data_IF_948256339413
#
_entry.id   IF_948256339413
#
_cell.length_a   1.000
_cell.length_b   1.000
_cell.length_c   1.000
_cell.angle_alpha   90.00
_cell.angle_beta   90.00
_cell.angle_gamma   90.00
#
_symmetry.space_group_name_H-M   'P 1'
#
loop_
_entity.id
_entity.type
_entity.pdbx_description
1 polymer ?
#
# COMPACT_ATOMS: atom_id res chain seq x y z
N UNK A 1 -11.91 22.10 -9.25
CA UNK A 1 -10.68 21.35 -8.77
C UNK A 1 -9.72 22.63 -8.64
N UNK A 2 -9.70 23.10 -7.28
CA UNK A 2 -8.28 23.10 -6.20
C UNK A 2 -7.09 22.48 -7.04
N UNK A 3 -6.43 23.10 -7.39
CA UNK A 3 -5.27 22.32 -7.57
C UNK A 3 -3.88 22.87 -6.55
N UNK A 4 -4.15 22.25 -5.40
CA UNK A 4 -2.81 22.22 -4.39
C UNK A 4 -1.48 23.09 -4.77
N UNK A 5 -1.17 23.74 -4.11
CA UNK A 5 0.49 24.51 -4.59
C UNK A 5 0.93 23.29 -4.43
N UNK A 6 1.81 22.95 -5.72
CA UNK A 6 3.16 22.15 -5.47
C UNK A 6 4.06 22.01 -4.11
N UNK A 7 3.89 20.79 -3.30
CA UNK A 7 4.85 20.98 -1.87
C UNK A 7 6.40 21.97 -2.31
N UNK A 8 6.81 22.67 -1.52
CA UNK A 8 8.62 22.89 -1.49
C UNK A 8 8.79 21.75 -1.40
N UNK A 9 10.28 21.57 -2.08
CA UNK A 9 11.31 20.48 -2.01
C UNK A 9 11.04 20.27 -0.52
N UNK A 10 11.36 21.36 0.54
CA UNK A 10 11.53 20.33 2.33
C UNK A 10 10.35 19.53 2.35
N UNK A 11 8.92 19.91 1.65
CA UNK A 11 7.87 19.30 2.33
C UNK A 11 7.64 18.08 1.63
N UNK A 12 8.04 17.97 0.03
CA UNK A 12 8.21 16.89 -0.64
C UNK A 12 8.87 16.05 -0.05
N UNK A 13 10.45 16.09 0.29
CA UNK A 13 11.35 15.46 0.77
C UNK A 13 10.61 14.63 2.18
N UNK A 14 10.28 15.35 2.98
CA UNK A 14 9.68 14.81 4.11
C UNK A 14 8.95 14.54 4.16
N UNK A 15 7.69 14.30 2.88
CA UNK A 15 6.66 13.20 2.91
C UNK A 15 7.32 12.12 2.00
N UNK A 16 8.09 12.03 1.36
CA UNK A 16 8.85 10.75 0.67
C UNK A 16 9.48 10.36 1.79
N UNK A 17 10.79 10.80 2.58
CA UNK A 17 11.30 10.04 3.76
C UNK A 17 9.84 9.56 4.75
N UNK A 18 8.94 10.12 4.74
CA UNK A 18 7.73 9.41 5.45
C UNK A 18 7.53 7.86 4.59
N UNK A 19 7.65 7.89 3.76
CA UNK A 19 7.28 6.93 2.79
C UNK A 19 8.09 6.30 1.74
N UNK A 20 9.18 5.70 2.58
CA UNK A 20 10.14 4.78 1.71
C UNK A 20 9.81 4.17 0.41
N UNK A 21 8.93 3.20 0.12
CA UNK A 21 8.33 2.66 -0.74
C UNK A 21 8.15 3.32 -1.85
N UNK A 22 7.52 5.02 -1.36
CA UNK A 22 7.18 5.87 -2.49
C UNK A 22 8.24 6.51 -3.20
N UNK A 23 9.59 7.03 -2.03
CA UNK A 23 10.96 7.55 -1.92
C UNK A 23 11.65 6.27 -3.43
N UNK A 24 11.70 5.44 -3.15
CA UNK A 24 12.24 4.12 -3.58
C UNK A 24 12.27 4.26 -4.97
N UNK A 25 10.66 4.01 -5.69
CA UNK A 25 9.94 4.29 -6.45
C UNK A 25 10.68 5.35 -7.30
N UNK A 26 10.53 6.39 -6.80
CA UNK A 26 10.50 7.56 -7.90
C UNK A 26 11.87 7.57 -7.63
N UNK A 27 12.99 7.22 -7.30
CA UNK A 27 14.43 6.80 -7.70
C UNK A 27 14.56 5.98 -8.55
N UNK A 28 13.98 5.22 -8.52
CA UNK A 28 13.91 4.21 -9.68
C UNK A 28 13.41 4.66 -11.15
N UNK A 29 12.17 5.41 -11.08
CA UNK A 29 11.97 6.64 -12.55
C UNK A 29 12.95 7.19 -12.97
N UNK A 30 13.54 8.10 -11.32
CA UNK A 30 14.53 9.02 -12.41
C UNK A 30 16.19 8.41 -12.92
N UNK A 31 16.10 7.00 -12.19
CA UNK A 31 17.38 6.22 -12.92
C UNK A 31 17.46 5.89 -14.29
N UNK A 32 15.73 5.67 -14.43
CA UNK A 32 15.78 5.27 -16.20
C UNK A 32 15.74 6.74 -17.04
N UNK A 33 15.08 7.27 -16.64
CA UNK A 33 15.04 8.97 -17.33
C UNK A 33 16.78 9.64 -17.54
N UNK A 34 17.15 9.47 -16.72
CA UNK A 34 18.81 9.80 -16.02
C UNK A 34 19.89 8.75 -17.22
N UNK A 35 18.92 7.36 -18.14
CA UNK A 35 19.73 6.33 -18.42
C UNK A 35 21.04 6.17 -17.90
N UNK A 36 20.95 6.04 -16.26
CA UNK A 36 21.79 5.92 -15.39
C UNK A 36 22.62 4.52 -15.73
N UNK A 37 21.98 3.49 -16.37
CA UNK A 37 22.78 2.15 -17.36
C UNK A 37 23.76 2.40 -18.39
N UNK A 38 23.73 3.68 -19.12
CA UNK A 38 24.38 3.71 -20.24
C UNK A 38 23.28 3.26 -21.53
N UNK A 39 22.79 2.11 -21.46
CA UNK A 39 22.08 1.57 -22.08
C UNK A 39 21.01 1.24 -23.53
N UNK A 40 20.52 2.60 -23.07
CA UNK A 40 19.29 3.35 -23.59
C UNK A 40 19.68 3.93 -25.34
N UNK A 41 20.17 2.81 -25.89
CA UNK A 41 20.80 3.85 -27.22
C UNK A 41 19.71 4.38 -27.97
N UNK A 42 18.55 4.41 -27.84
CA UNK A 42 17.52 3.96 -28.69
C UNK A 42 16.22 4.85 -27.72
N UNK A 43 15.83 5.80 -28.46
CA UNK A 43 14.31 6.66 -27.50
C UNK A 43 13.34 5.23 -27.31
N UNK A 44 13.14 4.64 -28.13
CA UNK A 44 12.01 3.12 -28.11
C UNK A 44 12.25 2.47 -27.11
N UNK A 45 13.23 2.01 -26.69
CA UNK A 45 13.51 1.23 -25.45
C UNK A 45 13.51 2.13 -24.10
N UNK A 46 14.22 3.57 -24.62
CA UNK A 46 13.72 4.11 -23.02
C UNK A 46 12.08 4.40 -22.97
N UNK A 47 11.55 4.28 -23.64
CA UNK A 47 10.46 4.54 -23.96
C UNK A 47 9.57 3.00 -23.20
N UNK A 48 9.94 2.02 -23.93
CA UNK A 48 9.61 1.04 -23.20
C UNK A 48 9.73 0.67 -21.39
N UNK A 49 10.82 0.93 -21.26
CA UNK A 49 11.43 0.79 -19.89
C UNK A 49 10.79 1.57 -19.03
N UNK A 50 10.37 3.01 -19.53
CA UNK A 50 9.98 3.97 -18.87
C UNK A 50 8.23 2.94 -18.83
N UNK A 51 7.92 2.71 -19.77
CA UNK A 51 6.23 2.03 -19.54
C UNK A 51 6.35 1.56 -18.68
N UNK A 52 7.16 0.06 -18.41
CA UNK A 52 7.37 -0.94 -17.40
C UNK A 52 7.48 -0.30 -16.25
N UNK A 53 8.30 0.44 -15.92
CA UNK A 53 8.28 0.97 -14.32
C UNK A 53 6.99 2.04 -14.46
N UNK A 54 6.60 1.93 -15.12
CA UNK A 54 4.68 2.79 -14.32
C UNK A 54 4.08 1.88 -14.27
N UNK A 55 3.98 1.05 -15.11
CA UNK A 55 3.27 -0.44 -14.85
C UNK A 55 3.04 -0.66 -13.40
N UNK A 56 4.47 -1.29 -13.28
CA UNK A 56 4.68 -1.65 -11.80
C UNK A 56 4.86 -1.10 -10.90
N UNK A 57 4.81 -0.08 -11.12
CA UNK A 57 4.63 1.38 -10.11
C UNK A 57 3.04 1.19 -9.72
N UNK A 58 2.39 1.18 -10.39
CA UNK A 58 0.68 1.47 -10.96
C UNK A 58 0.52 0.29 -9.94
N UNK A 59 0.65 -0.74 -10.24
CA UNK A 59 0.42 -1.84 -9.76
C UNK A 59 1.09 -2.07 -7.95
N UNK A 60 2.14 -1.91 -8.07
CA UNK A 60 2.40 -1.48 -6.30
C UNK A 60 1.64 -0.76 -5.62
N UNK A 61 1.30 0.64 -6.06
CA UNK A 61 0.67 1.34 -5.61
C UNK A 61 -0.95 1.16 -5.46
N UNK A 62 -1.39 0.19 -6.42
CA UNK A 62 -2.82 -0.20 -6.12
C UNK A 62 -3.10 -1.05 -5.28
N UNK A 63 -2.02 -2.04 -4.87
CA UNK A 63 -1.76 -3.34 -4.56
C UNK A 63 -1.85 -2.61 -2.55
N UNK A 64 -0.75 -1.50 -2.22
CA UNK A 64 -0.50 -1.19 -0.67
C UNK A 64 -2.03 -0.25 -0.69
N UNK A 65 -2.77 0.55 -1.66
CA UNK A 65 -4.35 1.08 -1.61
C UNK A 65 -4.87 0.42 -1.00
N UNK A 66 -4.95 -0.89 -1.60
CA UNK A 66 -6.52 -1.78 -1.57
C UNK A 66 -6.07 -2.80 0.08
N UNK A 67 -4.50 -3.00 0.45
CA UNK A 67 -4.24 -3.24 1.70
C UNK A 67 -4.14 -2.00 2.62
N UNK A 68 -4.16 -0.93 2.44
CA UNK A 68 -4.85 0.03 3.68
C UNK A 68 -5.90 -0.17 3.59
N UNK A 69 -6.93 0.24 2.44
CA UNK A 69 -8.39 -0.46 2.98
C UNK A 69 -9.06 -1.62 3.40
N UNK A 70 -8.33 -3.05 3.10
CA UNK A 70 -8.83 -3.71 4.42
C UNK A 70 -7.82 -3.62 5.59
N UNK A 71 -7.24 -2.98 5.89
CA UNK A 71 -6.70 -2.04 7.50
C UNK A 71 -7.85 -1.44 7.77
N UNK A 72 -7.94 -0.49 7.55
CA UNK A 72 -9.16 0.67 7.91
C UNK A 72 -10.93 -0.30 8.17
N UNK A 73 -10.96 -1.10 7.36
CA UNK A 73 -12.09 -2.14 7.43
C UNK A 73 -12.35 -2.72 8.91
N UNK A 74 -10.93 -3.61 8.81
CA UNK A 74 -10.78 -4.50 10.17
C UNK A 74 -11.06 -3.40 11.24
N UNK A 75 -10.27 -2.72 11.39
CA UNK A 75 -10.19 -1.59 12.34
C UNK A 75 -11.67 -1.24 12.71
N UNK A 76 -12.25 -0.53 11.85
CA UNK A 76 -13.54 -0.13 11.92
C UNK A 76 -14.49 -1.37 12.55
N UNK A 77 -14.55 -2.53 11.87
CA UNK A 77 -14.79 -3.83 11.76
C UNK A 77 -14.89 -3.88 13.81
N UNK A 78 -13.39 -4.28 14.42
CA UNK A 78 -12.89 -4.41 15.34
C UNK A 78 -13.86 -3.21 16.59
N UNK A 79 -13.82 -2.10 16.58
CA UNK A 79 -14.02 -1.13 17.16
C UNK A 79 -16.19 -1.20 17.06
N UNK A 80 -16.16 -1.69 16.24
CA UNK A 80 -18.01 -2.00 16.74
C UNK A 80 -18.40 -3.31 17.45
N UNK A 81 -17.54 -3.57 17.58
CA UNK A 81 -17.56 -4.89 18.69
C UNK A 81 -18.61 -6.04 18.62
N UNK A 82 -19.11 -5.98 17.15
CA UNK A 82 -20.10 -7.08 17.10
C UNK A 82 -19.34 -8.18 16.26
N UNK A 83 -18.46 -8.32 16.41
CA UNK A 83 -17.61 -9.20 15.61
C UNK A 83 -16.56 -9.89 16.21
N UNK A 84 -17.14 -11.54 16.73
CA UNK A 84 -15.80 -12.33 17.27
C UNK A 84 -15.02 -12.99 15.99
N UNK A 85 -13.50 -12.90 16.26
CA UNK A 85 -12.69 -13.39 15.33
C UNK A 85 -12.73 -15.10 14.88
N UNK A 86 -13.01 -15.54 14.07
CA UNK A 86 -12.33 -16.64 13.44
C UNK A 86 -11.04 -17.71 13.99
N UNK A 87 -11.60 -18.54 15.14
CA UNK A 87 -10.54 -19.33 16.14
C UNK A 87 -11.02 -20.29 15.82
N UNK A 88 -10.16 -21.29 16.54
CA UNK A 88 -10.97 -22.75 17.01
C UNK A 88 -11.48 -22.10 18.68
N UNK A 89 -12.41 -23.08 18.76
CA UNK A 89 -13.33 -22.58 19.85
C UNK A 89 -12.53 -23.77 20.71
N UNK A 90 -12.17 -23.23 21.88
CA UNK A 90 -11.14 -24.38 22.77
C UNK A 90 -12.26 -24.97 23.85
N UNK A 91 -12.86 -24.06 24.02
CA UNK A 91 -14.25 -24.90 24.79
C UNK A 91 -15.33 -25.57 24.50
N UNK A 92 -15.80 -26.54 25.40
CA UNK A 92 -16.82 -27.16 24.54
C UNK A 92 -18.32 -26.74 25.50
N UNK A 93 -18.11 -26.06 26.09
CA UNK A 93 -19.31 -24.46 26.28
C UNK A 93 -19.89 -25.09 28.40
N UNK A 94 -20.47 -24.48 28.89
CA UNK A 94 -21.44 -24.44 29.88
C UNK A 94 -22.47 -25.62 29.62
N UNK A 95 -22.57 -27.18 30.33
CA UNK A 95 -23.58 -28.09 29.97
C UNK A 95 -24.39 -27.37 31.12
N UNK A 96 -25.78 -27.30 30.84
CA UNK A 96 -27.60 -26.71 31.11
C UNK A 96 -27.48 -27.30 32.76
N UNK A 97 -26.89 -26.57 33.84
CA UNK A 97 -27.39 -27.17 35.16
C UNK A 97 -29.04 -27.37 35.05
N UNK A 98 -29.05 -28.69 35.22
CA UNK A 98 -30.23 -29.97 35.39
C UNK A 98 -31.13 -28.91 36.62
N UNK A 99 -32.07 -28.33 36.29
CA UNK A 99 -33.15 -28.30 37.50
C UNK A 99 -33.70 -29.90 37.89
N UNK A 100 -32.81 -30.21 38.84
CA UNK A 100 -33.85 -31.19 40.26
C UNK A 100 -35.03 -31.05 40.38
N UNK A 101 -36.20 -31.32 40.09
CA UNK A 101 -37.03 -31.77 41.10
C UNK A 101 -38.66 -32.45 40.19
#
# INVERSE_FOLDING_TARGET
MTEQPLPNDEELMRALNANPQVKNRIASMLAVVQDAAGDLKEADAAEMRLIEEIRLMGQEAMQSWANRQVELTEQAVRRGGQVQREGKKNCAGTPPLATSA
#
